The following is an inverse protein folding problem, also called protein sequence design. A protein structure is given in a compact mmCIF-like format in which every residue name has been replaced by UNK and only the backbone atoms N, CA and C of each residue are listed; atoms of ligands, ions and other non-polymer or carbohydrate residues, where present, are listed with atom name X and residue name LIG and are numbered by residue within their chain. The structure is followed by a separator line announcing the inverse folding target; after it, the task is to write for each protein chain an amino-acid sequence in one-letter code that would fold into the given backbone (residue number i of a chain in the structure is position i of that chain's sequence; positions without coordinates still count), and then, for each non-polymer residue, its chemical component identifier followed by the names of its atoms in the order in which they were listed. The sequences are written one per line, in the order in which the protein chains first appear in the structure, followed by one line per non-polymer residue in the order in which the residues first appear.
data_IF_821334584297
#
_entry.id   IF_821334584297
#
_cell.length_a   1.000
_cell.length_b   1.000
_cell.length_c   1.000
_cell.angle_alpha   90.00
_cell.angle_beta   90.00
_cell.angle_gamma   90.00
#
_symmetry.space_group_name_H-M   'P 1'
#
loop_
_entity.id
_entity.type
_entity.pdbx_description
1 polymer ?
#
# COMPACT_ATOMS: atom_id res chain seq x y z
N UNK A 1 -21.95 2.12 13.18
CA UNK A 1 -20.97 1.35 12.75
C UNK A 1 -20.09 2.16 12.17
N UNK A 2 -19.34 2.55 12.35
CA UNK A 2 -18.41 3.07 11.44
C UNK A 2 -17.70 1.87 11.20
N UNK A 3 -17.63 1.17 10.10
CA UNK A 3 -16.35 0.22 10.08
C UNK A 3 -15.34 1.22 9.83
N UNK A 4 -14.14 1.05 10.84
CA UNK A 4 -13.07 1.56 10.84
C UNK A 4 -11.75 0.83 9.81
N UNK A 5 -11.91 1.42 8.73
CA UNK A 5 -11.03 0.90 7.28
C UNK A 5 -9.42 1.50 7.86
N UNK A 6 -8.80 1.28 7.07
CA UNK A 6 -7.12 2.03 7.10
C UNK A 6 -6.93 1.10 5.71
N UNK A 7 -5.32 2.31 5.42
CA UNK A 7 -4.36 1.58 4.01
C UNK A 7 -3.29 1.69 4.60
N UNK A 8 -2.56 0.49 3.91
CA UNK A 8 -0.94 0.87 4.39
C UNK A 8 -0.38 1.76 3.37
N UNK A 9 -0.17 2.87 4.16
CA UNK A 9 0.71 4.31 3.37
C UNK A 9 1.84 4.55 4.32
N UNK A 10 2.21 5.99 3.59
CA UNK A 10 3.44 6.36 3.94
C UNK A 10 3.56 7.63 3.42
N UNK A 11 4.06 8.78 3.93
CA UNK A 11 4.26 10.11 3.48
C UNK A 11 5.50 10.64 3.11
N UNK A 12 5.83 10.74 2.03
CA UNK A 12 6.82 11.59 1.54
C UNK A 12 6.88 13.04 1.18
N UNK A 13 7.91 13.30 1.49
CA UNK A 13 8.61 14.69 1.94
C UNK A 13 7.37 15.57 0.44
N UNK A 14 8.21 14.57 -0.88
CA UNK A 14 8.04 15.57 -1.60
C UNK A 14 6.67 15.07 -2.61
N UNK A 15 6.48 13.88 -2.29
CA UNK A 15 5.07 13.39 -3.28
C UNK A 15 3.68 13.36 -2.27
N UNK A 16 3.90 13.75 -0.96
CA UNK A 16 3.00 13.69 -0.39
C UNK A 16 2.50 11.94 0.00
N UNK A 17 1.23 11.54 0.16
CA UNK A 17 1.15 9.98 0.61
C UNK A 17 1.57 9.33 -0.80
N UNK A 18 1.81 8.31 0.11
CA UNK A 18 2.04 6.95 -0.90
C UNK A 18 1.10 6.14 -0.23
N UNK A 19 0.38 4.74 -0.92
CA UNK A 19 0.24 3.46 -0.34
C UNK A 19 0.73 2.30 -1.30
N UNK A 20 0.53 1.40 0.08
CA UNK A 20 -0.09 0.44 -1.20
C UNK A 20 -1.32 -0.39 -1.98
N UNK A 21 -0.74 -0.23 -3.19
CA UNK A 21 -2.06 -1.46 -4.27
C UNK A 21 -1.58 -2.79 -4.29
N UNK A 22 -2.44 -3.53 -3.85
CA UNK A 22 -2.29 -4.95 -4.07
C UNK A 22 -2.90 -5.80 -5.50
N UNK A 23 -2.00 -5.92 -6.13
CA UNK A 23 -1.89 -6.34 -7.91
C UNK A 23 -2.53 -8.05 -7.29
N UNK A 24 -3.79 -8.60 -7.85
CA UNK A 24 -3.82 -9.52 -7.64
C UNK A 24 -3.59 -10.38 -8.58
N UNK A 25 -3.19 -11.38 -8.37
CA UNK A 25 -2.05 -12.40 -9.62
C UNK A 25 -3.03 -13.61 -9.70
N UNK A 26 -3.52 -13.20 -10.45
CA UNK A 26 -4.58 -14.97 -10.72
C UNK A 26 -4.15 -16.42 -11.39
N UNK A 27 -2.87 -16.18 -11.27
CA UNK A 27 -1.86 -17.61 -11.60
C UNK A 27 -1.60 -18.35 -10.16
N UNK A 28 -2.06 -19.37 -9.55
CA UNK A 28 -1.88 -20.13 -9.26
C UNK A 28 -0.80 -20.45 -8.46
N UNK A 29 -0.86 -19.97 -6.79
CA UNK A 29 0.52 -20.25 -6.39
C UNK A 29 0.92 -18.88 -5.42
N UNK A 30 0.97 -17.67 -6.14
CA UNK A 30 1.86 -16.76 -5.42
C UNK A 30 1.19 -16.11 -4.65
N UNK A 31 1.72 -15.38 -3.12
CA UNK A 31 1.55 -14.35 -2.94
C UNK A 31 1.03 -13.39 -2.95
N UNK A 32 0.01 -12.48 -2.64
CA UNK A 32 -0.52 -11.18 -3.31
C UNK A 32 0.87 -10.32 -3.80
N UNK A 33 0.91 -9.60 -4.19
CA UNK A 33 1.79 -8.94 -4.55
C UNK A 33 1.90 -7.25 -4.54
N UNK A 34 2.54 -6.53 -4.01
CA UNK A 34 2.23 -4.97 -3.77
C UNK A 34 3.14 -4.28 -4.23
N UNK A 35 2.19 -3.14 -4.82
CA UNK A 35 2.96 -2.23 -5.52
C UNK A 35 2.79 -0.86 -4.85
N UNK A 36 3.03 0.04 -5.61
CA UNK A 36 3.24 1.63 -4.59
C UNK A 36 2.52 2.67 -5.53
N UNK A 37 1.37 3.62 -5.07
CA UNK A 37 0.73 4.27 -5.71
C UNK A 37 0.68 5.68 -4.99
N UNK A 38 0.18 6.25 -5.34
CA UNK A 38 0.04 7.53 -5.39
C UNK A 38 -1.71 7.86 -5.25
N UNK A 39 -1.85 6.99 -5.60
CA UNK A 39 -3.60 7.55 -5.65
C UNK A 39 -4.44 5.94 -4.08
N UNK A 40 -5.42 6.82 -3.73
CA UNK A 40 -6.15 6.40 -2.71
C UNK A 40 -7.09 5.65 -2.68
N UNK A 41 -8.11 5.73 -4.18
CA UNK A 41 -8.97 5.23 -4.46
C UNK A 41 -8.12 3.88 -5.41
N UNK A 42 -7.01 3.60 -4.94
CA UNK A 42 -6.20 2.12 -6.06
C UNK A 42 -5.53 1.32 -4.17
N UNK A 43 -5.39 2.44 -3.24
CA UNK A 43 -5.19 1.73 -2.06
C UNK A 43 -5.55 0.37 -1.88
N UNK A 44 -4.99 -0.68 -1.21
CA UNK A 44 -5.91 -1.59 -0.89
C UNK A 44 -6.14 -1.38 0.70
N UNK A 45 -7.60 -1.87 1.05
CA UNK A 45 -8.02 -1.73 2.38
C UNK A 45 -8.50 -2.91 3.26
N UNK A 46 -8.21 -2.59 3.85
CA UNK A 46 -7.81 -3.08 5.38
C UNK A 46 -9.11 -2.87 6.21
N UNK A 47 -9.39 -3.54 7.24
CA UNK A 47 -10.56 -3.54 8.27
C UNK A 47 -9.37 -3.15 9.39
N UNK A 48 -9.44 -1.44 10.11
CA UNK A 48 -9.04 -1.65 11.59
C UNK A 48 -8.20 -3.20 12.42
N UNK A 49 -6.89 -2.97 13.16
CA UNK A 49 -6.18 -4.39 13.34
C UNK A 49 -6.41 -5.07 13.01
N UNK A 50 -6.14 -5.11 11.28
CA UNK A 50 -5.45 -6.50 10.57
C UNK A 50 -4.33 -6.63 11.27
N UNK A 51 -3.55 -5.95 11.38
CA UNK A 51 -2.14 -6.23 11.74
C UNK A 51 -1.98 -7.22 13.09
N UNK A 52 -3.45 -7.36 13.94
CA UNK A 52 -3.20 -7.77 15.06
C UNK A 52 -3.66 -8.47 15.15
N UNK A 53 -4.21 -8.93 13.56
CA UNK A 53 -4.80 -10.91 13.80
C UNK A 53 -3.92 -11.71 13.46
N UNK A 54 -3.17 -11.82 13.06
CA UNK A 54 -1.67 -12.96 12.62
C UNK A 54 -0.03 -12.12 12.58
N UNK A 55 -0.03 -12.94 13.83
CA UNK A 55 1.41 -13.28 13.75
C UNK A 55 2.43 -13.85 15.08
N UNK A 56 2.47 -14.73 15.66
CA UNK A 56 3.53 -14.80 17.13
C UNK A 56 4.93 -14.55 16.33
N UNK A 57 4.88 -14.40 14.72
CA UNK A 57 6.56 -14.39 14.59
C UNK A 57 6.90 -13.24 14.77
N UNK A 58 8.36 -13.18 15.13
CA UNK A 58 9.16 -11.76 15.10
C UNK A 58 10.21 -11.56 13.61
N UNK A 59 9.78 -10.59 12.55
CA UNK A 59 8.81 -9.70 12.63
C UNK A 59 7.64 -9.87 12.39
N UNK A 60 6.64 -9.36 12.87
CA UNK A 60 5.26 -9.77 12.46
C UNK A 60 4.83 -10.57 10.99
N UNK A 61 3.78 -10.92 10.34
CA UNK A 61 3.61 -11.59 9.17
C UNK A 61 3.13 -10.34 8.33
N UNK A 62 2.52 -9.22 8.48
CA UNK A 62 1.76 -8.32 7.63
C UNK A 62 3.50 -7.48 7.74
N UNK A 63 4.53 -6.98 8.65
CA UNK A 63 5.70 -6.32 8.03
C UNK A 63 6.39 -6.97 7.29
N UNK A 64 6.81 -8.49 7.49
CA UNK A 64 7.20 -9.39 6.38
C UNK A 64 6.52 -9.30 5.31
N UNK A 65 5.77 -9.97 4.74
CA UNK A 65 5.03 -9.70 3.73
C UNK A 65 4.89 -8.35 2.87
N UNK A 66 4.52 -7.28 3.79
CA UNK A 66 4.57 -5.56 2.70
C UNK A 66 6.49 -5.52 2.68
N UNK A 67 7.17 -6.01 3.28
CA UNK A 67 8.82 -5.45 3.08
C UNK A 67 9.49 -6.73 2.07
N UNK A 68 8.78 -7.89 1.90
CA UNK A 68 8.74 -8.70 0.77
C UNK A 68 8.66 -8.73 -0.51
N UNK A 69 6.75 -7.86 -0.69
CA UNK A 69 6.40 -7.58 -1.78
C UNK A 69 7.11 -6.41 -2.46
N UNK A 70 7.27 -5.38 -1.43
CA UNK A 70 7.66 -4.18 -1.93
C UNK A 70 9.13 -4.58 -2.62
N UNK A 71 10.01 -5.37 -1.71
CA UNK A 71 11.31 -6.01 -2.36
C UNK A 71 11.33 -6.67 -3.86
N UNK A 72 9.92 -6.86 -4.18
CA UNK A 72 9.75 -7.70 -5.51
C UNK A 72 8.95 -6.46 -6.40
N UNK A 73 8.94 -5.29 -6.38
CA UNK A 73 8.46 -4.13 -7.14
C UNK A 73 9.43 -4.10 -8.26
N UNK A 74 9.02 -4.36 -9.44
CA UNK A 74 10.13 -4.57 -10.81
C UNK A 74 9.86 -2.47 -10.70
N UNK A 75 11.20 -2.10 -9.95
CA UNK A 75 11.47 -0.36 -9.93
C UNK A 75 11.27 0.66 -11.29
N UNK A 76 12.38 -0.46 -12.49
CA UNK A 76 12.54 0.01 -13.29
C UNK A 76 11.39 0.04 -14.85
N UNK A 77 11.01 -1.02 -14.89
CA UNK A 77 10.15 -1.10 -15.86
C UNK A 77 8.48 -1.13 -15.57
N UNK A 78 8.38 -0.92 -14.37
CA UNK A 78 6.60 -0.48 -13.94
C UNK A 78 6.25 0.92 -13.81
N UNK A 79 5.58 1.10 -15.44
CA UNK A 79 4.61 2.37 -15.40
C UNK A 79 4.67 3.32 -14.43
N UNK A 80 3.61 3.12 -13.87
CA UNK A 80 3.36 3.77 -12.71
C UNK A 80 4.03 4.07 -11.52
N UNK A 81 5.66 3.52 -11.17
CA UNK A 81 6.48 3.99 -10.67
C UNK A 81 6.84 5.16 -11.17
N UNK A 82 6.72 4.82 -12.84
CA UNK A 82 7.35 6.02 -13.85
C UNK A 82 6.60 7.27 -13.64
N UNK A 83 5.62 6.85 -13.64
CA UNK A 83 4.47 8.14 -13.58
C UNK A 83 4.57 8.74 -12.27
N UNK A 84 4.71 8.58 -10.96
CA UNK A 84 4.99 8.58 -9.94
C UNK A 84 6.19 9.64 -9.97
N UNK A 85 6.87 8.88 -10.49
CA UNK A 85 8.29 10.05 -10.49
C UNK A 85 8.67 11.23 -11.38
N UNK A 86 7.88 11.40 -12.41
CA UNK A 86 7.76 11.65 -13.77
C UNK A 86 7.06 13.02 -12.93
N UNK A 87 6.05 12.70 -12.75
CA UNK A 87 5.08 14.03 -12.34
C UNK A 87 5.24 14.92 -10.52
N UNK A 88 6.39 14.18 -9.83
CA UNK A 88 6.79 14.13 -8.85
C UNK A 88 8.43 15.27 -8.86
N UNK A 89 8.87 14.74 -10.22
CA UNK A 89 10.61 15.00 -10.77
C UNK A 89 10.98 14.69 -9.32
N UNK A 90 11.16 13.46 -9.64
CA UNK A 90 11.71 12.24 -8.41
C UNK A 90 12.41 11.37 -9.03
N UNK A 91 13.77 11.01 -8.36
CA UNK A 91 14.51 10.06 -8.97
C UNK A 91 13.84 8.77 -8.66
N UNK A 92 14.06 7.40 -9.31
CA UNK A 92 13.32 6.35 -9.56
C UNK A 92 14.28 5.71 -8.13
N UNK A 93 15.38 5.46 -7.91
CA UNK A 93 16.15 5.19 -6.72
C UNK A 93 15.79 5.79 -5.61
N UNK A 94 15.43 7.23 -5.42
CA UNK A 94 14.61 7.87 -4.36
C UNK A 94 13.77 7.07 -3.59
N UNK A 95 12.80 7.04 -4.50
CA UNK A 95 11.86 6.55 -4.12
C UNK A 95 11.52 4.77 -3.74
N UNK A 96 12.72 4.31 -4.59
CA UNK A 96 13.03 2.61 -4.33
C UNK A 96 13.26 2.82 -2.92
N UNK A 97 14.65 3.33 -2.67
CA UNK A 97 15.39 3.46 -1.23
C UNK A 97 14.11 4.29 -0.14
N UNK A 98 13.21 5.04 -0.30
CA UNK A 98 12.19 5.62 0.54
C UNK A 98 11.47 4.51 0.78
N UNK A 99 10.84 3.39 0.01
CA UNK A 99 10.11 2.63 -0.44
C UNK A 99 10.07 1.63 0.49
N UNK A 100 11.56 1.06 0.13
CA UNK A 100 12.13 0.15 1.31
C UNK A 100 12.74 0.29 2.44
N UNK A 101 12.25 1.83 3.17
CA UNK A 101 12.13 1.24 4.58
C UNK A 101 10.58 1.17 5.19
N UNK A 102 10.67 -0.29 5.87
CA UNK A 102 9.31 -0.36 6.25
C UNK A 102 8.37 0.42 7.45
N UNK A 103 9.44 0.50 8.17
CA UNK A 103 9.42 1.75 9.29
C UNK A 103 8.34 2.93 9.07
N UNK A 104 7.93 3.05 7.48
CA UNK A 104 7.73 4.50 7.10
C UNK A 104 6.26 3.87 7.06
N UNK A 105 5.58 2.53 6.49
CA UNK A 105 4.59 2.28 6.18
C UNK A 105 3.24 1.79 7.10
N UNK A 106 2.75 2.53 7.71
CA UNK A 106 1.89 2.39 8.64
C UNK A 106 0.03 2.36 8.04
N UNK A 107 -0.54 2.05 8.87
CA UNK A 107 -1.77 2.00 8.59
C UNK A 107 -3.09 3.42 9.03
N UNK A 108 -3.19 4.21 7.59
CA UNK A 108 -3.80 5.43 7.94
C UNK A 108 -5.75 4.99 7.57
N UNK A 109 -6.18 5.70 8.63
CA UNK A 109 -7.36 5.53 8.59
C UNK A 109 -7.99 6.28 7.56
N UNK A 110 -8.97 5.61 7.28
CA UNK A 110 -9.66 5.87 6.09
C UNK A 110 -11.24 5.68 5.79
N UNK A 111 -12.44 6.50 5.17
CA UNK A 111 -13.61 6.00 4.67
C UNK A 111 -13.37 5.17 3.58
N UNK A 112 -13.92 3.87 3.56
CA UNK A 112 -14.36 3.24 2.22
C UNK A 112 -15.69 3.15 2.43
N UNK A 113 -15.87 2.49 0.78
CA UNK A 113 -17.30 2.04 0.30
C UNK A 113 -16.70 1.20 -0.14
N UNK A 114 -18.01 0.30 0.04
CA UNK A 114 -18.03 -1.23 -1.10
C UNK A 114 -17.53 -0.78 -2.70
N UNK A 115 -17.31 -1.71 -3.34
CA UNK A 115 -16.71 -1.52 -4.46
C UNK A 115 -17.78 -1.94 -5.48
N UNK A 116 -18.19 -1.20 -6.65
CA UNK A 116 -19.22 -1.19 -7.38
C UNK A 116 -19.48 -2.77 -7.66
N UNK A 117 -18.57 -3.83 -7.24
CA UNK A 117 -18.76 -5.15 -8.18
C UNK A 117 -19.37 -6.09 -6.47
N UNK A 118 -19.53 -5.11 -5.32
CA UNK A 118 -19.71 -5.56 -4.26
C UNK A 118 -18.68 -6.73 -3.51
N UNK A 119 -17.25 -6.99 -3.83
CA UNK A 119 -16.43 -8.11 -3.66
C UNK A 119 -15.21 -7.29 -2.91
N UNK A 120 -15.63 -6.02 -2.71
CA UNK A 120 -14.87 -5.31 -1.85
C UNK A 120 -14.74 -4.08 -1.27
N UNK A 121 -13.50 -3.25 -1.00
CA UNK A 121 -13.83 -2.18 -0.24
C UNK A 121 -12.46 -1.07 -1.14
N UNK A 122 -13.40 0.60 -1.40
CA UNK A 122 -12.48 1.64 -2.16
C UNK A 122 -12.50 2.54 -1.07
N UNK A 123 -10.97 3.22 -1.01
CA UNK A 123 -11.06 3.86 -0.33
C UNK A 123 -11.46 5.54 -0.87
N UNK A 124 -11.87 6.20 -0.06
CA UNK A 124 -12.46 7.58 -0.06
C UNK A 124 -12.11 8.79 0.22
N UNK A 125 -11.45 8.87 1.27
CA UNK A 125 -10.81 9.95 1.85
C UNK A 125 -10.10 9.44 3.19
N UNK A 126 -9.04 10.05 3.42
CA UNK A 126 -8.06 10.09 4.83
C UNK A 126 -8.86 10.54 5.80
N UNK A 127 -9.01 9.90 6.90
CA UNK A 127 -9.59 10.57 8.37
C UNK A 127 -8.20 11.09 8.52
N UNK A 128 -7.97 12.14 8.63
CA UNK A 128 -6.70 12.85 8.74
C UNK A 128 -6.53 12.59 10.81
N UNK A 129 -5.42 11.98 10.79
CA UNK A 129 -5.32 12.20 12.56
C UNK A 129 -4.88 13.42 13.42
#
# INVERSE_FOLDING_TARGET
MHNNFVVVGSVHPQIGCLFLERIPNCEVGYVDIYQVTDSLSRADVHTAGWREHLSYESPPFDIRAISEHISRVDWYDNSHVHEICWKNNLPIKELREWSLDIRRWQDIPVIAKRDGQGNGYEAITIIRC
#
